data_IF_582665383107
#
_entry.id   IF_582665383107
#
_cell.length_a   1.000
_cell.length_b   1.000
_cell.length_c   1.000
_cell.angle_alpha   90.00
_cell.angle_beta   90.00
_cell.angle_gamma   90.00
#
_symmetry.space_group_name_H-M   'P 1'
#
loop_
_entity.id
_entity.type
_entity.pdbx_description
1 polymer ?
#
# COMPACT_ATOMS: atom_id res chain seq x y z
N UNK A 1 21.58 -17.20 0.11
CA UNK A 1 20.88 -17.69 0.81
C UNK A 1 19.36 -17.09 -0.06
N UNK A 2 19.85 -15.02 0.31
CA UNK A 2 18.58 -14.14 0.20
C UNK A 2 18.25 -14.03 -1.37
N UNK A 3 19.89 -14.08 -1.94
CA UNK A 3 19.02 -14.14 -3.84
C UNK A 3 18.72 -15.63 -3.98
N UNK A 4 18.48 -16.71 -3.61
CA UNK A 4 17.85 -17.81 -3.78
C UNK A 4 16.38 -17.68 -3.41
N UNK A 5 16.05 -16.94 -2.00
CA UNK A 5 14.57 -16.81 -2.02
C UNK A 5 14.19 -15.55 -2.54
N UNK A 6 14.96 -15.03 -3.32
CA UNK A 6 14.39 -13.92 -4.52
C UNK A 6 14.05 -14.52 -6.12
N UNK A 7 15.16 -15.30 -6.06
CA UNK A 7 13.81 -15.92 -7.49
C UNK A 7 13.73 -16.85 -7.13
N UNK A 8 13.24 -17.77 -5.78
CA UNK A 8 11.51 -18.23 -5.38
C UNK A 8 10.48 -17.23 -5.53
N UNK A 9 10.64 -15.87 -4.97
CA UNK A 9 10.03 -14.95 -5.02
C UNK A 9 9.18 -14.90 -5.96
N UNK A 10 10.20 -14.21 -7.02
CA UNK A 10 10.00 -13.97 -8.41
C UNK A 10 9.44 -15.22 -9.32
N UNK A 11 10.21 -16.57 -9.13
CA UNK A 11 9.13 -17.38 -10.36
C UNK A 11 7.84 -17.56 -9.32
N UNK A 12 7.54 -17.69 -8.33
CA UNK A 12 5.69 -17.43 -7.46
C UNK A 12 5.41 -16.13 -8.20
N UNK A 13 6.16 -15.14 -7.97
CA UNK A 13 5.50 -14.21 -8.90
C UNK A 13 5.12 -14.28 -10.35
N UNK A 14 6.25 -14.75 -10.89
CA UNK A 14 5.86 -14.97 -12.44
C UNK A 14 4.72 -16.13 -12.44
N UNK A 15 4.42 -17.06 -12.23
CA UNK A 15 3.42 -18.05 -11.88
C UNK A 15 2.24 -17.43 -11.49
N UNK A 16 2.07 -16.97 -10.61
CA UNK A 16 0.81 -16.04 -10.04
C UNK A 16 0.45 -15.07 -11.32
N UNK A 17 1.37 -14.19 -11.56
CA UNK A 17 1.05 -13.31 -13.09
C UNK A 17 0.42 -14.27 -14.46
N UNK A 18 1.16 -15.13 -14.48
CA UNK A 18 0.61 -16.13 -15.45
C UNK A 18 -0.87 -16.21 -15.22
N UNK A 19 -0.95 -17.07 -14.42
CA UNK A 19 -1.97 -17.31 -14.08
C UNK A 19 -3.48 -16.28 -13.76
N UNK A 20 -3.10 -15.33 -12.92
CA UNK A 20 -4.20 -13.94 -12.93
C UNK A 20 -4.23 -13.32 -14.33
N UNK A 21 -3.29 -13.16 -15.28
CA UNK A 21 -3.30 -12.70 -16.90
C UNK A 21 -3.08 -11.77 -16.50
N UNK A 22 -2.14 -10.92 -15.85
CA UNK A 22 -1.84 -9.42 -15.46
C UNK A 22 -2.66 -8.41 -15.46
N UNK A 23 -4.27 -8.43 -15.70
CA UNK A 23 -5.53 -8.01 -16.17
C UNK A 23 -5.71 -6.93 -14.65
N UNK A 24 -5.55 -7.18 -13.53
CA UNK A 24 -5.66 -6.56 -12.24
C UNK A 24 -5.38 -4.92 -12.48
N UNK A 25 -4.01 -4.87 -13.19
CA UNK A 25 -3.29 -3.19 -12.80
C UNK A 25 -4.15 -2.36 -13.93
N UNK A 26 -4.95 -3.03 -15.26
CA UNK A 26 -5.43 -2.46 -16.18
C UNK A 26 -6.69 -2.24 -15.86
N UNK A 27 -7.57 -3.45 -15.22
CA UNK A 27 -8.56 -3.30 -14.52
C UNK A 27 -9.15 -2.44 -13.95
N UNK A 28 -7.46 -2.26 -12.82
CA UNK A 28 -7.90 -1.26 -11.71
C UNK A 28 -7.74 0.37 -12.56
N UNK A 29 -6.90 0.41 -13.44
CA UNK A 29 -6.48 1.62 -13.96
C UNK A 29 -7.98 2.12 -15.00
N UNK A 30 -8.86 1.55 -15.25
CA UNK A 30 -9.69 1.86 -16.35
C UNK A 30 -10.77 1.81 -15.76
N UNK A 31 -11.09 1.15 -14.18
CA UNK A 31 -12.08 1.64 -13.37
C UNK A 31 -11.58 2.63 -12.85
N UNK A 32 -10.46 3.23 -12.23
CA UNK A 32 -10.35 4.42 -11.86
C UNK A 32 -10.82 5.53 -12.66
N UNK A 33 -10.35 5.67 -13.56
CA UNK A 33 -10.33 6.50 -15.38
C UNK A 33 -11.79 6.93 -14.79
N UNK A 34 -12.79 6.14 -15.06
CA UNK A 34 -14.25 6.21 -15.82
C UNK A 34 -14.68 6.74 -14.21
N UNK A 35 -13.79 6.23 -12.86
CA UNK A 35 -14.66 7.11 -11.98
C UNK A 35 -13.95 8.34 -11.98
N UNK A 36 -12.69 8.59 -11.80
CA UNK A 36 -12.39 9.65 -12.26
C UNK A 36 -12.93 11.06 -12.90
N UNK A 37 -13.77 10.26 -13.88
CA UNK A 37 -14.38 11.48 -15.33
C UNK A 37 -16.16 11.34 -14.52
N UNK A 38 -16.37 10.40 -14.07
CA UNK A 38 -18.07 10.54 -12.94
C UNK A 38 -18.21 11.74 -11.86
N UNK A 39 -16.37 11.85 -10.94
CA UNK A 39 -16.17 12.92 -10.00
C UNK A 39 -15.62 14.08 -10.39
N UNK A 40 -15.96 14.68 -11.89
CA UNK A 40 -15.60 15.57 -12.68
C UNK A 40 -14.07 16.39 -12.08
N UNK A 41 -13.13 15.22 -12.02
CA UNK A 41 -11.66 14.95 -11.98
C UNK A 41 -10.81 15.92 -13.09
N UNK A 42 -10.77 17.03 -13.57
CA UNK A 42 -10.86 18.32 -14.85
C UNK A 42 -9.40 17.43 -15.09
N UNK A 43 -9.23 16.44 -15.95
CA UNK A 43 -7.88 15.56 -16.74
C UNK A 43 -6.52 16.52 -16.00
N UNK A 44 -6.73 16.04 -14.66
CA UNK A 44 -5.57 16.22 -13.84
C UNK A 44 -4.87 14.94 -13.68
N UNK A 45 -3.51 15.03 -14.06
CA UNK A 45 -2.75 13.80 -14.04
C UNK A 45 -3.72 12.96 -12.96
N UNK A 46 -3.97 11.56 -12.99
CA UNK A 46 -4.72 10.53 -12.37
C UNK A 46 -4.19 10.25 -11.28
N UNK A 47 -2.06 10.18 -11.57
CA UNK A 47 -1.61 10.47 -10.12
C UNK A 47 -0.66 11.80 -10.57
N UNK A 48 -0.10 12.96 -9.96
CA UNK A 48 0.77 13.71 -10.10
C UNK A 48 1.98 12.16 -11.22
N UNK A 49 2.16 12.89 -12.00
CA UNK A 49 2.55 11.65 -13.13
C UNK A 49 4.51 12.18 -12.66
N UNK A 50 4.69 13.52 -12.06
CA UNK A 50 5.60 13.73 -11.84
C UNK A 50 6.11 13.14 -10.27
N UNK A 51 5.12 12.95 -9.64
CA UNK A 51 5.23 11.91 -8.11
C UNK A 51 5.40 10.80 -8.55
N UNK A 52 4.64 9.58 -9.54
CA UNK A 52 5.23 8.11 -9.95
C UNK A 52 6.56 8.26 -10.67
N UNK A 53 6.39 9.16 -11.21
CA UNK A 53 8.08 9.10 -12.24
C UNK A 53 9.34 9.34 -11.32
N UNK A 54 9.26 10.57 -10.30
CA UNK A 54 10.27 10.53 -9.41
C UNK A 54 10.08 9.45 -8.35
N UNK A 55 9.53 8.73 -8.12
CA UNK A 55 9.30 7.68 -7.29
C UNK A 55 9.97 6.65 -8.24
N UNK A 56 9.41 6.02 -9.18
CA UNK A 56 10.34 5.28 -9.73
C UNK A 56 11.67 5.77 -10.29
N UNK A 57 12.04 6.80 -10.71
CA UNK A 57 13.73 7.11 -10.65
C UNK A 57 14.44 7.06 -9.82
N UNK A 58 13.80 7.38 -8.79
CA UNK A 58 14.16 7.19 -7.55
C UNK A 58 15.60 5.83 -7.06
N UNK A 59 13.98 4.70 -7.23
CA UNK A 59 13.83 3.60 -6.86
C UNK A 59 14.97 2.88 -7.99
N UNK A 60 14.66 3.12 -9.15
CA UNK A 60 15.90 2.78 -10.35
C UNK A 60 17.57 3.13 -10.30
N UNK A 61 17.41 5.03 -9.88
CA UNK A 61 18.76 5.25 -9.74
C UNK A 61 19.54 4.56 -8.62
N UNK A 62 18.34 4.28 -7.21
CA UNK A 62 19.28 3.38 -6.08
C UNK A 62 19.17 2.40 -6.30
N UNK A 63 18.88 1.53 -7.39
CA UNK A 63 19.40 0.26 -7.79
C UNK A 63 20.86 -0.14 -8.84
N UNK A 64 20.58 1.24 -9.71
CA UNK A 64 21.42 0.96 -10.25
C UNK A 64 22.99 1.27 -9.59
N UNK A 65 23.35 2.15 -8.37
CA UNK A 65 24.08 2.05 -7.34
C UNK A 65 24.61 1.22 -6.58
N UNK A 66 23.30 -0.05 -6.47
CA UNK A 66 23.67 -0.89 -5.80
C UNK A 66 24.39 -1.84 -6.58
N UNK A 67 23.49 -2.30 -7.69
CA UNK A 67 24.24 -3.25 -8.55
C UNK A 67 26.02 -2.80 -8.83
N UNK A 68 25.94 -1.39 -9.33
CA UNK A 68 27.47 -0.27 -9.67
C UNK A 68 28.20 -1.45 -8.08
N UNK A 69 27.74 -0.68 -6.90
CA UNK A 69 28.44 -0.91 -5.74
C UNK A 69 28.89 -2.67 -5.70
N UNK A 70 27.96 -3.46 -6.04
CA UNK A 70 28.38 -4.98 -5.69
C UNK A 70 29.27 -5.21 -6.65
N UNK A 71 29.18 -4.85 -8.20
CA UNK A 71 30.01 -5.39 -9.53
C UNK A 71 31.76 -4.44 -9.40
N UNK A 72 31.80 -3.80 -8.39
CA UNK A 72 33.16 -3.44 -7.92
C UNK A 72 33.97 -4.59 -6.95
N UNK A 73 32.37 -5.45 -6.03
CA UNK A 73 33.02 -6.16 -4.69
C UNK A 73 33.38 -7.83 -5.51
N UNK A 74 32.39 -8.08 -6.45
CA UNK A 74 32.29 -9.19 -6.88
C UNK A 74 32.66 -9.35 -8.15
N UNK A 75 33.31 -10.09 -8.94
CA UNK A 75 33.85 -10.47 -10.16
C UNK A 75 32.99 -10.54 -10.98
N UNK A 76 32.71 -10.09 -12.18
CA UNK A 76 31.76 -9.56 -13.40
C UNK A 76 31.20 -11.22 -14.05
N UNK A 77 29.62 -11.54 -13.75
CA UNK A 77 29.82 -12.79 -13.95
C UNK A 77 28.04 -12.97 -14.71
N UNK A 78 27.74 -13.32 -15.79
CA UNK A 78 26.61 -13.25 -16.43
C UNK A 78 25.23 -13.87 -16.20
N UNK A 79 25.92 -14.43 -14.83
CA UNK A 79 24.63 -15.02 -14.35
C UNK A 79 24.00 -14.15 -13.00
N UNK A 80 25.00 -13.20 -12.27
CA UNK A 80 24.68 -12.08 -11.43
C UNK A 80 23.54 -11.48 -12.61
N UNK A 81 23.32 -10.64 -13.31
CA UNK A 81 22.98 -9.97 -14.11
C UNK A 81 21.36 -10.33 -14.40
N UNK A 82 20.97 -12.00 -14.51
CA UNK A 82 19.61 -12.40 -14.60
C UNK A 82 19.18 -12.47 -13.58
N UNK A 83 19.79 -12.44 -12.05
CA UNK A 83 19.45 -12.48 -10.50
C UNK A 83 18.96 -11.27 -10.40
N UNK A 84 19.90 -9.91 -11.09
CA UNK A 84 19.19 -8.75 -10.31
C UNK A 84 18.34 -8.12 -11.47
N UNK A 85 18.14 -8.91 -12.53
CA UNK A 85 17.49 -8.32 -13.74
C UNK A 85 15.74 -8.93 -13.07
N UNK A 86 15.91 -10.13 -12.35
CA UNK A 86 14.56 -11.02 -11.54
C UNK A 86 13.88 -9.98 -10.49
N UNK A 87 15.14 -9.93 -9.71
CA UNK A 87 14.65 -9.18 -8.18
C UNK A 87 14.16 -7.62 -9.17
N UNK A 88 15.21 -6.76 -10.04
CA UNK A 88 14.84 -5.47 -10.18
C UNK A 88 12.62 -5.84 -10.70
N UNK A 89 12.49 -6.59 -11.66
CA UNK A 89 10.92 -6.68 -12.16
C UNK A 89 10.40 -7.58 -10.83
N UNK A 90 10.48 -8.22 -10.23
CA UNK A 90 9.80 -8.03 -8.65
C UNK A 90 9.31 -6.77 -8.18
N UNK A 91 10.56 -5.95 -7.94
CA UNK A 91 10.49 -4.63 -7.47
C UNK A 91 9.67 -3.32 -7.84
N UNK A 92 9.52 -3.89 -9.27
CA UNK A 92 8.35 -3.00 -10.14
C UNK A 92 7.64 -3.17 -10.07
N UNK A 93 7.10 -4.55 -9.30
CA UNK A 93 5.29 -5.21 -9.25
C UNK A 93 4.95 -5.05 -7.85
N UNK A 94 5.83 -4.81 -7.14
CA UNK A 94 5.37 -4.00 -5.43
C UNK A 94 5.34 -2.52 -5.64
N UNK A 95 5.71 -1.52 -6.36
CA UNK A 95 5.73 -0.42 -6.69
C UNK A 95 4.72 -0.24 -7.42
N UNK A 96 3.81 -1.96 -8.14
CA UNK A 96 2.28 -1.29 -8.75
C UNK A 96 1.31 -1.31 -7.68
N UNK A 97 1.76 -2.44 -6.71
CA UNK A 97 0.80 -2.53 -5.77
C UNK A 97 0.59 -1.22 -4.62
N UNK A 98 1.48 -0.55 -4.72
CA UNK A 98 1.88 0.73 -3.78
C UNK A 98 1.33 2.25 -4.45
N UNK A 99 1.68 2.18 -6.15
CA UNK A 99 0.77 3.36 -6.56
C UNK A 99 -0.94 2.89 -6.80
N UNK A 100 -1.40 1.41 -6.15
CA UNK A 100 -2.92 0.92 -6.26
C UNK A 100 -3.45 2.11 -5.00
N UNK A 101 -2.55 1.84 -3.52
CA UNK A 101 -3.01 1.96 -2.50
C UNK A 101 -2.94 3.65 -2.69
N UNK A 102 -1.59 4.34 -3.15
CA UNK A 102 -1.40 5.68 -3.59
C UNK A 102 -2.53 6.36 -4.18
N UNK A 103 -3.12 5.52 -5.18
CA UNK A 103 -4.53 6.19 -6.17
C UNK A 103 -5.38 6.04 -5.13
N UNK A 104 -5.61 5.04 -4.06
CA UNK A 104 -6.90 4.90 -3.26
C UNK A 104 -7.23 5.82 -2.47
N UNK A 105 -5.60 6.23 -1.57
CA UNK A 105 -5.73 7.28 -0.59
C UNK A 105 -6.12 8.77 -1.18
N UNK A 106 -5.32 9.17 -2.34
CA UNK A 106 -5.67 10.11 -2.90
C UNK A 106 -7.34 10.71 -3.23
N UNK A 107 -7.81 9.60 -3.75
CA UNK A 107 -9.29 10.17 -4.29
C UNK A 107 -10.27 9.86 -2.90
N UNK A 108 -9.73 8.94 -1.91
CA UNK A 108 -10.70 9.38 -0.47
C UNK A 108 -10.12 10.67 0.16
N UNK A 109 -9.28 10.70 -0.01
CA UNK A 109 -8.59 12.35 0.15
C UNK A 109 -9.67 13.62 -0.37
N UNK A 110 -10.12 13.48 -1.57
CA UNK A 110 -10.21 14.45 -2.64
C UNK A 110 -11.86 14.01 -2.12
N UNK A 111 -12.17 12.94 -2.29
CA UNK A 111 -13.49 12.88 -1.79
C UNK A 111 -14.10 13.79 -0.34
N UNK A 112 -13.44 13.30 0.36
CA UNK A 112 -13.66 13.81 1.87
C UNK A 112 -13.88 15.56 1.68
N UNK A 113 -12.76 15.33 1.05
CA UNK A 113 -12.99 17.66 0.68
C UNK A 113 -14.06 17.99 0.10
N UNK A 114 -14.78 16.93 -0.66
CA UNK A 114 -15.92 17.12 -1.64
C UNK A 114 -17.16 17.50 -0.38
N UNK A 115 -16.92 16.58 0.47
CA UNK A 115 -18.15 16.31 1.40
C UNK A 115 -17.76 17.77 2.52
N UNK A 116 -16.98 18.13 2.60
CA UNK A 116 -16.64 18.95 3.82
C UNK A 116 -17.13 20.67 2.84
N UNK A 117 -16.84 20.79 1.58
CA UNK A 117 -17.04 21.68 0.42
C UNK A 117 -18.92 21.78 1.03
N UNK A 118 -19.48 20.38 1.46
CA UNK A 118 -21.12 20.69 1.22
C UNK A 118 -21.76 21.56 2.26
N UNK A 119 -21.41 22.72 2.63
CA UNK A 119 -21.88 23.72 3.82
C UNK A 119 -23.44 23.83 3.57
N UNK A 120 -24.15 22.61 5.37
CA UNK A 120 -25.35 22.73 4.99
C UNK A 120 -25.78 23.96 6.22
N UNK A 121 -26.52 24.94 5.01
CA UNK A 121 -27.34 25.92 5.88
C UNK A 121 -27.83 25.92 7.08
N UNK A 122 -28.16 26.72 8.07
CA UNK A 122 -28.49 26.96 9.46
C UNK A 122 -30.23 27.10 9.22
N UNK A 123 -30.30 28.05 7.96
CA UNK A 123 -31.56 28.79 7.93
C UNK A 123 -32.19 28.01 6.58
N UNK A 124 -33.26 28.31 6.85
CA UNK A 124 -34.36 27.61 5.77
C UNK A 124 -34.35 28.12 4.68
N UNK A 125 -33.43 27.69 4.14
CA UNK A 125 -33.45 27.68 2.42
C UNK A 125 -34.80 27.17 1.84
N UNK A 126 -34.50 28.30 0.66
CA UNK A 126 -35.47 27.16 -0.57
C UNK A 126 -35.48 26.09 -0.97
N UNK A 127 -36.56 25.49 -1.24
CA UNK A 127 -36.74 23.53 -0.99
C UNK A 127 -35.64 23.33 -2.39
N UNK A 128 -35.64 24.11 -2.98
CA UNK A 128 -34.62 24.03 -4.50
C UNK A 128 -32.92 23.91 -4.16
N UNK A 129 -32.51 24.29 -3.18
CA UNK A 129 -31.34 24.31 -3.06
C UNK A 129 -31.15 23.18 -2.23
N UNK A 130 -32.15 22.85 -1.31
CA UNK A 130 -31.82 21.43 -0.40
C UNK A 130 -31.85 20.26 -1.48
N UNK A 131 -32.92 20.31 -2.11
CA UNK A 131 -32.83 19.28 -3.21
C UNK A 131 -31.64 18.99 -3.89
N UNK A 132 -30.69 20.16 -4.52
CA UNK A 132 -29.46 19.73 -5.34
C UNK A 132 -28.42 19.37 -4.37
N UNK A 133 -28.03 20.22 -3.14
CA UNK A 133 -27.74 19.22 -1.97
C UNK A 133 -27.76 17.99 -1.74
N UNK A 134 -28.82 17.54 -1.72
CA UNK A 134 -29.48 15.77 -1.30
C UNK A 134 -28.86 15.45 -2.80
N UNK A 135 -28.83 15.65 -4.06
CA UNK A 135 -28.37 15.10 -5.21
C UNK A 135 -26.81 15.25 -5.20
N UNK A 136 -26.35 15.69 -4.62
CA UNK A 136 -24.50 15.73 -4.69
C UNK A 136 -24.05 15.34 -3.23
N UNK A 137 -24.98 14.61 -2.16
CA UNK A 137 -24.39 13.87 -1.40
C UNK A 137 -24.72 12.56 -2.22
N UNK A 138 -26.03 11.89 -2.43
CA UNK A 138 -26.04 10.85 -3.39
C UNK A 138 -24.76 10.47 -4.72
N UNK A 139 -24.64 11.44 -5.24
CA UNK A 139 -23.96 11.14 -5.64
C UNK A 139 -22.45 10.87 -5.75
N UNK A 140 -21.70 11.69 -4.24
CA UNK A 140 -20.41 11.11 -3.93
C UNK A 140 -20.57 9.84 -3.02
N UNK A 141 -21.43 9.50 -2.34
CA UNK A 141 -21.84 8.52 -1.96
C UNK A 141 -21.83 7.04 -3.17
N UNK A 142 -22.24 7.42 -4.36
CA UNK A 142 -22.15 6.56 -5.25
C UNK A 142 -20.46 6.57 -5.81
N UNK A 143 -19.94 7.51 -5.68
CA UNK A 143 -18.46 7.92 -6.07
C UNK A 143 -17.55 6.84 -4.92
N UNK A 144 -17.97 6.88 -3.62
CA UNK A 144 -17.47 6.21 -2.57
C UNK A 144 -17.44 5.08 -2.64
N UNK A 145 -18.95 3.89 -3.68
CA UNK A 145 -18.92 3.10 -3.37
C UNK A 145 -18.26 2.52 -4.77
N UNK A 146 -18.02 2.90 -5.48
CA UNK A 146 -17.56 3.14 -6.86
C UNK A 146 -16.08 2.88 -6.82
N UNK A 147 -15.41 3.63 -5.82
CA UNK A 147 -14.04 3.20 -5.50
C UNK A 147 -13.85 2.03 -4.89
N UNK A 148 -15.13 1.67 -3.68
CA UNK A 148 -14.40 0.28 -3.03
C UNK A 148 -14.84 -0.50 -3.90
N UNK A 149 -15.75 -1.05 -5.40
CA UNK A 149 -16.10 -1.73 -5.50
C UNK A 149 -14.54 -2.26 -7.24
N UNK A 150 -14.26 -0.67 -6.98
CA UNK A 150 -13.01 -1.14 -7.66
C UNK A 150 -11.73 -1.72 -6.83
N UNK A 151 -11.33 -1.44 -5.99
CA UNK A 151 -10.72 -2.09 -5.20
C UNK A 151 -10.70 -3.58 -4.61
N UNK A 152 -12.11 -3.97 -4.84
CA UNK A 152 -12.61 -5.34 -4.50
C UNK A 152 -12.91 -5.72 -5.83
N UNK A 153 -13.02 -5.68 -6.81
CA UNK A 153 -12.66 -6.68 -8.33
C UNK A 153 -11.20 -6.56 -8.48
N UNK A 154 -10.13 -6.04 -8.12
CA UNK A 154 -9.15 -6.69 -8.25
C UNK A 154 -8.53 -7.04 -6.96
N UNK A 155 -9.10 -7.12 -5.89
CA UNK A 155 -8.60 -8.11 -4.33
C UNK A 155 -8.20 -9.36 -4.61
N UNK A 156 -8.73 -10.37 -5.48
CA UNK A 156 -7.89 -11.34 -4.98
C UNK A 156 -6.73 -11.60 -6.14
N UNK A 157 -5.96 -10.70 -6.88
CA UNK A 157 -4.50 -10.36 -7.31
C UNK A 157 -3.93 -10.10 -6.68
N UNK A 158 -4.29 -8.77 -5.74
CA UNK A 158 -3.93 -8.07 -5.26
C UNK A 158 -2.99 -8.75 -3.65
N UNK A 159 -4.36 -9.43 -2.97
CA UNK A 159 -4.24 -10.55 -2.28
C UNK A 159 -2.71 -11.52 -2.11
N UNK A 160 -3.00 -12.39 -3.17
CA UNK A 160 -2.31 -13.02 -3.39
C UNK A 160 -0.68 -12.40 -4.03
N UNK A 161 -0.88 -11.34 -4.38
CA UNK A 161 0.44 -10.42 -4.46
C UNK A 161 1.37 -10.13 -3.31
N UNK A 162 0.31 -9.65 -2.03
CA UNK A 162 0.91 -9.23 -0.71
C UNK A 162 1.13 -10.43 -0.04
N UNK A 163 0.36 -11.53 -0.17
CA UNK A 163 0.67 -12.45 0.86
C UNK A 163 1.95 -13.33 0.47
N UNK A 164 2.71 -13.82 -0.92
CA UNK A 164 3.98 -13.94 -1.48
C UNK A 164 4.95 -12.83 -1.12
N UNK A 165 4.59 -11.60 -0.98
CA UNK A 165 5.35 -10.71 -0.75
C UNK A 165 5.54 -10.92 1.18
N UNK A 166 4.89 -11.14 1.71
CA UNK A 166 5.04 -10.94 3.29
C UNK A 166 6.00 -12.25 3.24
N UNK A 167 5.28 -13.18 3.36
CA UNK A 167 5.85 -14.80 3.34
C UNK A 167 7.13 -15.02 2.87
N UNK A 168 7.01 -14.15 1.62
CA UNK A 168 9.02 -14.61 1.35
C UNK A 168 10.22 -13.71 1.69
N UNK A 169 9.28 -12.38 2.35
CA UNK A 169 10.23 -11.34 2.78
C UNK A 169 10.34 -11.14 4.36
N UNK A 170 9.49 -11.96 5.04
CA UNK A 170 9.49 -12.09 6.44
C UNK A 170 10.75 -13.38 7.01
N UNK A 171 11.27 -14.07 6.06
CA UNK A 171 12.04 -15.06 6.31
C UNK A 171 13.79 -14.56 6.23
N UNK A 172 13.58 -13.28 5.10
CA UNK A 172 14.99 -12.60 4.63
C UNK A 172 15.43 -11.61 5.49
N UNK A 173 14.18 -10.86 6.45
CA UNK A 173 14.21 -10.12 7.43
C UNK A 173 14.81 -10.41 8.29
N UNK A 174 14.20 -12.28 9.10
CA UNK A 174 14.75 -12.81 10.42
C UNK A 174 16.38 -12.71 10.11
N UNK A 175 16.67 -13.74 8.71
CA UNK A 175 17.87 -13.95 8.51
C UNK A 175 18.67 -12.38 8.40
N UNK A 176 18.52 -11.14 7.59
CA UNK A 176 19.47 -10.09 7.57
C UNK A 176 19.43 -9.08 9.03
N UNK A 177 18.20 -9.31 10.12
CA UNK A 177 18.50 -8.69 11.38
C UNK A 177 19.74 -9.58 12.20
N UNK A 178 19.34 -11.01 12.16
CA UNK A 178 20.77 -11.54 12.62
C UNK A 178 21.66 -11.08 12.20
N UNK A 179 22.00 -11.21 10.47
CA UNK A 179 23.40 -11.06 10.26
C UNK A 179 23.68 -9.78 10.60
N UNK A 180 22.82 -8.82 10.79
CA UNK A 180 23.24 -7.15 10.99
C UNK A 180 23.51 -7.15 11.99
N UNK A 181 22.93 -7.80 13.07
CA UNK A 181 23.62 -7.82 14.63
C UNK A 181 25.13 -8.40 14.73
N UNK A 182 25.48 -9.81 14.57
CA UNK A 182 26.61 -10.49 13.94
C UNK A 182 27.64 -9.61 13.60
N UNK A 183 27.45 -8.73 12.41
CA UNK A 183 28.70 -8.04 11.81
C UNK A 183 28.67 -6.73 12.66
N UNK A 184 27.64 -6.72 13.35
CA UNK A 184 28.03 -5.42 14.25
C UNK A 184 28.37 -5.71 15.62
N UNK A 185 28.83 -6.98 16.08
CA UNK A 185 29.27 -7.27 17.16
C UNK A 185 30.50 -7.58 17.30
N UNK A 186 31.05 -8.54 16.11
CA UNK A 186 32.08 -9.38 15.79
C UNK A 186 33.05 -8.66 14.93
N UNK A 187 32.74 -7.69 13.60
CA UNK A 187 33.72 -7.33 12.24
C UNK A 187 33.06 -5.86 12.47
N UNK A 188 34.36 -5.50 11.65
CA UNK A 188 34.41 -4.31 10.96
C UNK A 188 33.41 -3.70 10.16
N UNK A 189 32.49 -2.81 10.15
CA UNK A 189 31.41 -2.16 8.90
C UNK A 189 31.98 -2.48 7.20
N UNK A 190 32.19 -3.81 6.15
CA UNK A 190 32.85 -3.76 5.46
C UNK A 190 31.53 -3.02 4.17
N UNK A 191 32.11 -2.76 3.29
CA UNK A 191 31.22 -2.06 2.29
C UNK A 191 29.80 -3.30 1.76
N UNK A 192 30.09 -4.27 1.64
CA UNK A 192 29.03 -5.56 1.39
C UNK A 192 28.24 -5.23 2.75
N UNK A 193 28.38 -5.26 3.92
CA UNK A 193 27.25 -5.31 4.80
C UNK A 193 26.53 -4.14 4.96
N UNK A 194 27.21 -2.76 4.27
CA UNK A 194 26.20 -1.88 4.48
C UNK A 194 25.52 -2.08 3.19
N UNK A 195 25.47 -2.05 2.01
CA UNK A 195 24.68 -2.30 0.84
C UNK A 195 23.83 -3.60 0.94
N UNK A 196 23.89 -4.48 2.03
CA UNK A 196 23.31 -5.62 1.96
C UNK A 196 22.05 -5.28 3.33
N UNK A 197 22.69 -4.19 4.13
CA UNK A 197 21.40 -3.04 4.96
C UNK A 197 20.35 -2.53 4.20
N UNK A 198 20.75 -1.68 3.25
CA UNK A 198 20.43 -0.98 2.29
C UNK A 198 19.28 -1.59 1.45
N UNK A 199 19.25 -2.62 0.90
CA UNK A 199 18.69 -3.88 0.44
C UNK A 199 17.63 -4.10 0.95
N UNK A 200 17.96 -4.45 2.42
CA UNK A 200 17.33 -5.08 3.68
C UNK A 200 15.74 -3.68 3.29
N UNK A 201 16.35 -2.77 4.10
CA UNK A 201 15.22 -1.37 4.66
C UNK A 201 14.25 -1.23 3.53
N UNK A 202 15.19 -1.06 2.29
CA UNK A 202 14.30 -1.01 0.96
C UNK A 202 13.63 -1.76 0.64
N UNK A 203 13.66 -3.29 0.72
CA UNK A 203 12.69 -3.88 1.54
C UNK A 203 11.69 -4.29 2.12
N UNK A 204 12.11 -3.74 2.98
CA UNK A 204 11.31 -3.41 4.20
C UNK A 204 9.95 -2.18 3.91
N UNK A 205 10.35 -1.31 3.18
CA UNK A 205 9.79 0.22 2.89
C UNK A 205 8.71 -0.15 2.00
N UNK A 206 8.45 -1.38 0.82
CA UNK A 206 7.94 -1.70 0.03
C UNK A 206 6.80 -2.81 0.48
N UNK A 207 6.64 -3.15 1.77
CA UNK A 207 5.60 -4.11 2.68
C UNK A 207 5.00 -2.67 3.13
N UNK A 208 5.64 -1.54 4.04
CA UNK A 208 5.49 -0.98 5.13
C UNK A 208 4.65 0.32 4.01
N UNK A 209 4.90 0.86 2.81
CA UNK A 209 4.67 1.70 2.19
C UNK A 209 2.92 1.57 1.78
N UNK A 210 2.51 0.73 1.49
CA UNK A 210 1.43 0.09 1.01
C UNK A 210 0.27 0.21 2.14
N UNK A 211 0.83 -0.30 3.26
CA UNK A 211 0.32 -0.84 4.94
C UNK A 211 -0.02 0.79 5.54
N UNK A 212 0.72 1.85 5.15
CA UNK A 212 0.62 2.90 5.51
C UNK A 212 -0.16 3.95 4.84
N UNK A 213 -0.48 3.39 3.26
CA UNK A 213 -1.20 3.79 2.11
C UNK A 213 -3.07 3.51 2.41
N UNK A 214 -2.87 2.28 3.02
CA UNK A 214 -3.99 1.84 3.49
C UNK A 214 -4.67 2.24 4.60
N UNK A 215 -3.62 2.28 5.78
CA UNK A 215 -4.25 2.80 7.14
C UNK A 215 -4.36 5.31 6.52
N UNK A 216 -3.33 5.31 5.63
CA UNK A 216 -3.94 6.89 5.66
C UNK A 216 -5.87 6.81 5.05
N UNK A 217 -6.01 5.85 3.85
CA UNK A 217 -7.47 5.52 3.10
C UNK A 217 -8.51 5.11 4.52
N UNK A 218 -8.40 4.69 5.48
CA UNK A 218 -9.19 4.36 6.34
C UNK A 218 -9.14 5.60 7.33
N UNK A 219 -8.35 6.27 7.32
CA UNK A 219 -8.54 7.57 8.56
C UNK A 219 -9.15 8.80 7.48
N UNK A 220 -9.42 8.98 6.20
CA UNK A 220 -9.92 9.25 5.38
C UNK A 220 -11.42 9.03 4.85
N UNK A 221 -11.57 7.89 5.36
CA UNK A 221 -12.86 7.34 5.37
C UNK A 221 -13.93 7.72 7.04
N UNK A 222 -12.83 7.51 7.83
CA UNK A 222 -13.24 7.93 9.58
C UNK A 222 -13.57 9.70 9.36
N UNK A 223 -12.84 10.51 8.99
CA UNK A 223 -13.05 11.78 8.83
C UNK A 223 -13.99 12.30 7.83
N UNK A 224 -14.34 11.54 6.54
CA UNK A 224 -15.77 11.58 6.15
C UNK A 224 -17.08 11.85 7.32
N UNK A 225 -16.82 10.39 7.76
CA UNK A 225 -17.82 9.89 8.50
C UNK A 225 -18.14 11.39 9.75
N UNK A 226 -17.14 11.92 10.11
CA UNK A 226 -17.12 13.22 10.89
C UNK A 226 -17.74 14.10 10.52
N UNK A 227 -16.80 14.60 9.42
CA UNK A 227 -17.75 15.62 8.36
C UNK A 227 -19.17 15.31 8.35
N UNK A 228 -19.96 14.21 8.22
CA UNK A 228 -21.32 13.97 8.13
C UNK A 228 -22.13 14.06 9.24
N UNK A 229 -21.03 13.41 10.29
CA UNK A 229 -21.23 13.80 11.51
C UNK A 229 -21.62 15.52 12.51
N UNK A 230 -20.55 16.11 11.89
CA UNK A 230 -21.13 17.24 12.14
C UNK A 230 -21.68 18.25 11.33
N UNK A 231 -21.92 17.68 9.95
CA UNK A 231 -22.96 18.14 9.36
C UNK A 231 -24.83 17.84 9.65
N UNK A 232 -24.87 16.83 10.34
CA UNK A 232 -26.22 16.27 10.89
C UNK A 232 -26.31 16.92 11.98
N UNK A 233 -25.66 17.43 12.79
CA UNK A 233 -25.77 18.40 14.21
C UNK A 233 -26.68 19.68 13.66
N UNK A 234 -25.59 19.76 12.32
CA UNK A 234 -25.93 21.89 12.30
C UNK A 234 -27.32 21.39 11.30
N UNK A 235 -27.95 20.51 10.56
CA UNK A 235 -28.96 20.69 10.06
C UNK A 235 -30.45 20.81 10.50
N UNK A 236 -31.08 21.47 10.05
CA UNK A 236 -32.81 21.69 10.67
C UNK A 236 -33.79 21.42 9.44
N UNK A 237 -33.38 20.59 8.37
CA UNK A 237 -33.95 20.42 7.34
C UNK A 237 -34.05 18.65 7.42
N UNK A 238 -35.72 18.11 7.98
CA UNK A 238 -36.07 16.99 8.14
C UNK A 238 -35.06 16.21 6.97
N UNK A 239 -35.31 16.47 5.67
CA UNK A 239 -35.38 15.91 4.39
C UNK A 239 -33.57 15.28 4.41
N UNK A 240 -32.90 16.43 4.62
CA UNK A 240 -31.50 16.88 4.12
C UNK A 240 -30.86 15.75 5.72
N UNK A 241 -31.39 15.88 6.98
CA UNK A 241 -31.18 15.27 7.56
C UNK A 241 -31.33 13.32 7.51
N UNK A 242 -32.61 13.13 7.38
CA UNK A 242 -32.70 11.74 7.02
C UNK A 242 -31.53 11.08 5.76
N UNK A 243 -31.09 11.68 4.48
CA UNK A 243 -30.32 11.41 3.69
C UNK A 243 -28.72 11.79 3.93
N UNK A 244 -27.92 12.40 5.06
CA UNK A 244 -27.24 12.73 5.85
C UNK A 244 -26.91 11.09 7.00
N UNK A 245 -28.25 10.78 7.61
CA UNK A 245 -28.59 9.56 7.83
C UNK A 245 -27.74 8.61 7.11
N UNK A 246 -28.76 8.44 6.13
CA UNK A 246 -28.32 7.11 5.06
C UNK A 246 -27.21 6.99 4.32
N UNK A 247 -26.01 8.61 3.96
CA UNK A 247 -25.14 8.52 3.82
C UNK A 247 -24.06 8.13 5.02
N UNK A 248 -24.47 7.93 6.37
CA UNK A 248 -23.51 7.89 7.36
C UNK A 248 -23.71 6.51 7.74
N UNK A 249 -24.72 5.82 7.38
CA UNK A 249 -25.25 4.12 7.83
C UNK A 249 -24.17 3.39 6.74
N UNK A 250 -24.53 4.15 5.52
CA UNK A 250 -24.18 3.17 4.35
C UNK A 250 -22.54 3.62 4.36
N UNK A 251 -21.68 3.95 4.78
CA UNK A 251 -20.06 4.40 4.76
C UNK A 251 -19.51 3.63 6.30
N UNK A 252 -20.56 3.44 7.10
CA UNK A 252 -20.55 2.93 8.52
C UNK A 252 -20.47 1.22 7.98
N UNK A 253 -21.43 0.82 7.24
CA UNK A 253 -21.62 -0.45 6.64
C UNK A 253 -20.91 -1.25 5.56
N UNK A 254 -19.80 -0.18 5.13
CA UNK A 254 -19.27 -0.59 3.85
C UNK A 254 -17.64 0.39 4.39
N UNK A 255 -17.09 0.27 5.39
CA UNK A 255 -16.36 0.58 5.92
C UNK A 255 -14.69 0.11 4.48
N UNK A 256 -13.68 1.20 4.39
CA UNK A 256 -12.15 0.86 3.75
C UNK A 256 -11.99 0.19 4.90
N UNK A 257 -11.73 -1.43 4.83
CA UNK A 257 -10.59 -2.17 5.75
C UNK A 257 -10.26 -3.07 4.55
N UNK A 258 -8.73 -3.50 4.41
CA UNK A 258 -8.30 -4.24 3.78
C UNK A 258 -7.29 -5.20 4.24
N UNK A 259 -7.88 -6.37 4.17
CA UNK A 259 -7.44 -7.63 5.17
C UNK A 259 -6.68 -8.70 3.99
N UNK A 260 -5.93 -8.92 3.93
CA UNK A 260 -4.79 -10.12 3.00
C UNK A 260 -5.42 -11.46 3.77
N UNK A 261 -6.17 -12.43 3.11
CA UNK A 261 -7.15 -13.29 3.39
C UNK A 261 -7.51 -13.09 4.43
N UNK A 262 -8.57 -12.35 5.01
CA UNK A 262 -9.46 -12.20 5.95
C UNK A 262 -8.68 -12.40 7.44
N UNK A 263 -7.00 -12.42 7.58
CA UNK A 263 -6.32 -12.76 8.45
C UNK A 263 -5.49 -11.48 9.48
N UNK A 264 -4.51 -11.07 8.03
CA UNK A 264 -3.93 -10.34 8.59
C UNK A 264 -3.97 -8.75 7.63
N UNK A 265 -4.30 -7.99 8.41
CA UNK A 265 -4.76 -6.50 8.22
C UNK A 265 -3.57 -5.48 7.77
N UNK A 266 -3.77 -4.80 6.61
CA UNK A 266 -3.38 -4.49 6.24
C UNK A 266 -3.10 -2.54 6.34
N UNK A 267 -3.02 -2.56 7.51
CA UNK A 267 -2.99 -1.35 8.36
C UNK A 267 -1.59 -1.02 9.24
N UNK A 268 -1.19 0.23 10.00
CA UNK A 268 -0.11 0.41 10.64
C UNK A 268 0.69 -0.91 11.35
N UNK A 269 -0.49 -1.59 11.75
CA UNK A 269 0.00 -2.63 12.97
C UNK A 269 0.64 -3.75 12.04
N UNK A 270 0.85 -3.68 10.47
CA UNK A 270 1.76 -4.91 9.71
C UNK A 270 3.21 -4.62 10.18
N UNK A 271 4.00 -3.59 10.02
CA UNK A 271 5.04 -3.15 10.04
C UNK A 271 5.87 -3.39 11.68
N UNK A 272 4.59 -3.25 12.48
CA UNK A 272 5.21 -3.45 13.83
C UNK A 272 4.82 -4.87 14.29
N UNK A 273 4.16 -5.44 13.73
CA UNK A 273 4.08 -6.91 14.03
C UNK A 273 5.26 -7.97 13.14
N UNK A 274 6.05 -7.12 11.99
CA UNK A 274 6.72 -7.85 11.37
C UNK A 274 8.06 -7.23 12.23
N UNK A 275 8.40 -6.29 12.82
CA UNK A 275 9.99 -6.02 13.81
C UNK A 275 9.29 -6.94 14.90
N UNK A 276 8.19 -7.14 15.69
CA UNK A 276 8.24 -7.68 16.64
C UNK A 276 9.07 -9.14 16.41
N UNK A 277 8.19 -10.09 15.33
CA UNK A 277 8.30 -11.43 14.96
C UNK A 277 9.81 -11.04 14.59
N UNK A 278 10.51 -10.43 13.78
CA UNK A 278 12.04 -10.29 13.78
C UNK A 278 13.06 -10.28 14.81
N UNK A 279 12.50 -9.21 15.63
CA UNK A 279 13.20 -9.18 17.15
C UNK A 279 12.98 -10.50 17.71
N UNK A 280 11.74 -10.96 17.85
CA UNK A 280 11.49 -12.35 18.40
C UNK A 280 12.44 -13.77 17.97
N UNK A 281 12.42 -13.82 16.99
CA UNK A 281 12.89 -14.59 16.39
C UNK A 281 14.51 -15.01 15.92
N UNK A 282 14.78 -13.38 15.99
CA UNK A 282 16.64 -13.24 15.79
C UNK A 282 17.14 -13.43 17.40
N UNK A 283 16.49 -13.22 18.56
CA UNK A 283 16.53 -13.79 20.13
C UNK A 283 16.62 -15.09 20.05
N UNK A 284 15.70 -16.09 19.72
CA UNK A 284 15.31 -16.76 19.76
C UNK A 284 16.79 -18.01 18.78
N UNK A 285 17.02 -17.47 18.00
CA UNK A 285 18.50 -17.69 16.94
C UNK A 285 19.60 -17.59 17.89
N UNK A 286 19.98 -16.82 18.38
CA UNK A 286 21.16 -15.85 19.23
C UNK A 286 21.18 -17.16 20.27
N UNK A 287 20.00 -17.08 21.32
CA UNK A 287 20.11 -18.01 22.36
C UNK A 287 20.60 -19.51 21.78
N UNK A 288 19.34 -20.04 20.76
CA UNK A 288 19.97 -21.66 20.17
C UNK A 288 21.35 -21.68 19.60
N UNK A 289 22.22 -20.60 19.10
CA UNK A 289 23.75 -20.79 18.86
C UNK A 289 24.56 -20.80 20.32
N UNK A 290 24.40 -19.78 20.97
CA UNK A 290 24.97 -19.61 22.54
C UNK A 290 24.77 -21.09 23.35
N UNK A 291 23.76 -21.88 23.08
CA UNK A 291 23.35 -23.07 23.61
C UNK A 291 24.47 -23.91 22.58
N UNK A 292 24.50 -24.63 21.70
CA UNK A 292 24.81 -25.13 20.71
C UNK A 292 26.64 -24.59 20.96
N UNK A 293 27.29 -23.82 21.20
CA UNK A 293 28.86 -23.40 21.30
C UNK A 293 29.49 -23.81 22.70
N UNK A 294 27.94 -24.23 23.45
CA UNK A 294 28.23 -24.71 24.98
C UNK A 294 28.63 -25.95 25.41
N UNK A 295 28.41 -26.83 24.01
CA UNK A 295 28.09 -28.21 24.28
C UNK A 295 29.23 -28.55 23.69
#
# INVERSE_FOLDING_TARGET
MAYVMGLIEYLLFVLLSLFTGDEYFYKFHNSIKSIDVLMGYKRGKIIDSNAIIFLLSVITIMRIVIIYCRSTVLAFRFTIIGVYLAIFSLRISYMLITVIFFAMYHRMKFLRKKFEIITIPVTIIGKQKVASKIRLIRKYLINYHHLLDCLRDINGGLQYFLAIMIACNLPKYIFFAYSAIKIQVLEHITIHSAVQNVEMFEGFLFVVVPAIFAELTTAEVERIIDVINRQLLRCTDEHMELELKVALEFIRRRPFDYVIWRTVPLNASLPIAIISLCITYVVIVIQLTQFHDNF
#
